data_IF_402122465409
#
_entry.id   IF_402122465409
#
_cell.length_a   1.000
_cell.length_b   1.000
_cell.length_c   1.000
_cell.angle_alpha   90.00
_cell.angle_beta   90.00
_cell.angle_gamma   90.00
#
_symmetry.space_group_name_H-M   'P 1'
#
loop_
_entity.id
_entity.type
_entity.pdbx_description
1 polymer ?
#
# COMPACT_ATOMS: atom_id res chain seq x y z
N UNK A 1 3.82 -31.43 -8.02
CA UNK A 1 5.11 -30.13 -8.01
C UNK A 1 6.33 -30.88 -7.95
N UNK A 2 7.30 -30.03 -8.59
CA UNK A 2 8.55 -30.34 -8.59
C UNK A 2 9.30 -30.57 -7.20
N UNK A 3 9.59 -31.75 -6.32
CA UNK A 3 10.30 -31.61 -5.26
C UNK A 3 11.76 -31.27 -5.16
N UNK A 4 12.14 -30.12 -3.87
CA UNK A 4 13.31 -29.33 -3.80
C UNK A 4 14.61 -30.09 -4.34
N UNK A 5 14.73 -31.34 -4.20
CA UNK A 5 15.55 -32.24 -4.36
C UNK A 5 16.20 -32.27 -6.02
N UNK A 6 14.71 -32.70 -6.87
CA UNK A 6 14.56 -32.46 -8.25
C UNK A 6 14.85 -31.49 -8.94
N UNK A 7 15.07 -30.05 -8.20
CA UNK A 7 15.25 -28.87 -8.23
C UNK A 7 16.44 -28.40 -8.29
N UNK A 8 17.06 -29.20 -7.57
CA UNK A 8 18.76 -28.59 -7.21
C UNK A 8 19.50 -29.51 -7.74
N UNK A 9 18.87 -30.72 -8.04
CA UNK A 9 19.99 -31.83 -9.24
C UNK A 9 20.22 -30.99 -10.41
N UNK A 10 19.75 -30.13 -11.20
CA UNK A 10 20.12 -29.62 -12.34
C UNK A 10 21.48 -28.34 -12.33
N UNK A 11 21.38 -28.39 -10.64
CA UNK A 11 22.23 -26.73 -10.20
C UNK A 11 23.39 -27.21 -9.75
N UNK A 12 23.51 -28.83 -9.35
CA UNK A 12 24.65 -29.44 -8.32
C UNK A 12 24.55 -28.76 -6.97
N UNK A 13 23.50 -28.61 -6.67
CA UNK A 13 23.41 -27.72 -4.86
C UNK A 13 23.16 -28.82 -4.14
N UNK A 14 23.95 -29.39 -3.16
CA UNK A 14 23.30 -30.09 -1.95
C UNK A 14 22.67 -29.22 -1.10
N UNK A 15 21.62 -30.26 -1.05
CA UNK A 15 20.10 -29.40 -0.14
C UNK A 15 20.35 -29.89 1.39
N UNK A 16 21.47 -28.64 1.69
CA UNK A 16 22.01 -28.45 3.29
C UNK A 16 21.17 -27.47 4.21
N UNK A 17 21.00 -27.59 5.32
CA UNK A 17 20.85 -26.75 6.70
C UNK A 17 21.85 -25.40 6.08
N UNK A 18 21.52 -24.11 5.77
CA UNK A 18 23.28 -23.08 6.12
C UNK A 18 23.86 -23.75 7.57
N UNK A 19 24.54 -23.60 7.09
CA UNK A 19 25.76 -23.92 8.40
C UNK A 19 26.35 -23.21 9.81
N UNK A 20 25.43 -22.13 9.90
CA UNK A 20 25.15 -21.40 10.62
C UNK A 20 24.37 -20.36 10.88
N UNK A 21 22.74 -20.41 10.31
CA UNK A 21 21.98 -19.36 10.97
C UNK A 21 22.01 -19.29 12.50
N UNK A 22 22.43 -18.31 13.24
CA UNK A 22 22.41 -17.82 14.50
C UNK A 22 20.93 -18.04 15.21
N UNK A 23 20.54 -17.89 16.19
CA UNK A 23 19.00 -17.94 17.11
C UNK A 23 18.08 -16.80 16.25
N UNK A 24 17.56 -16.68 15.89
CA UNK A 24 16.75 -15.44 15.31
C UNK A 24 16.78 -14.24 16.36
N UNK A 25 17.30 -13.44 16.60
CA UNK A 25 17.06 -12.37 17.57
C UNK A 25 15.43 -11.77 17.96
N UNK A 26 14.55 -11.67 16.67
CA UNK A 26 13.68 -10.97 16.33
C UNK A 26 12.34 -12.18 16.17
N UNK A 27 12.93 -13.18 16.60
CA UNK A 27 11.79 -14.44 16.05
C UNK A 27 11.90 -15.65 16.85
N UNK A 28 10.82 -16.47 16.98
CA UNK A 28 10.86 -17.41 17.37
C UNK A 28 11.83 -18.44 16.77
N UNK A 29 12.61 -19.11 17.17
CA UNK A 29 12.89 -20.37 16.79
C UNK A 29 12.46 -21.61 16.96
N UNK A 30 12.00 -22.21 15.44
CA UNK A 30 10.96 -22.69 15.18
C UNK A 30 12.49 -24.74 15.41
N UNK A 31 11.34 -25.50 15.81
CA UNK A 31 12.23 -26.68 16.39
C UNK A 31 12.05 -27.45 14.62
N UNK A 32 13.14 -27.50 13.61
CA UNK A 32 12.97 -27.98 12.50
C UNK A 32 13.59 -29.25 12.00
N UNK A 33 13.52 -30.41 11.59
CA UNK A 33 13.93 -31.65 11.55
C UNK A 33 14.95 -31.88 10.17
N UNK A 34 13.88 -31.26 8.68
CA UNK A 34 14.55 -31.25 7.59
C UNK A 34 14.56 -30.15 7.30
N UNK A 35 16.00 -29.95 6.03
CA UNK A 35 16.36 -28.64 5.34
C UNK A 35 14.60 -27.94 4.79
N UNK A 36 14.26 -29.01 4.24
CA UNK A 36 12.98 -28.13 3.32
C UNK A 36 12.08 -27.44 4.01
N UNK A 37 11.56 -27.90 5.78
CA UNK A 37 11.18 -27.12 6.76
C UNK A 37 11.88 -25.73 7.05
N UNK A 38 13.36 -25.82 6.80
CA UNK A 38 14.00 -24.88 7.14
C UNK A 38 13.92 -23.58 6.33
N UNK A 39 13.66 -24.04 4.90
CA UNK A 39 13.56 -22.91 4.06
C UNK A 39 12.39 -22.60 4.30
N UNK A 40 10.88 -23.65 4.21
CA UNK A 40 9.83 -23.01 4.76
C UNK A 40 9.40 -21.84 5.50
N UNK A 41 10.02 -22.13 6.75
CA UNK A 41 9.87 -21.15 7.62
C UNK A 41 10.81 -19.81 7.41
N UNK A 42 11.85 -20.45 7.51
CA UNK A 42 12.98 -18.80 6.52
C UNK A 42 12.39 -18.20 6.01
N UNK A 43 11.60 -18.77 4.52
CA UNK A 43 11.51 -18.04 3.46
C UNK A 43 10.37 -17.34 3.48
N UNK A 44 9.05 -18.34 3.21
CA UNK A 44 7.80 -18.75 3.31
C UNK A 44 7.36 -17.63 4.26
N UNK A 45 7.51 -17.96 5.77
CA UNK A 45 7.21 -17.52 7.31
C UNK A 45 7.01 -15.43 7.08
N UNK A 46 8.16 -15.36 6.97
CA UNK A 46 8.83 -13.75 6.55
C UNK A 46 7.93 -12.98 5.79
N UNK A 47 7.95 -13.64 4.63
CA UNK A 47 7.41 -13.41 3.04
C UNK A 47 5.89 -13.10 3.28
N UNK A 48 5.13 -13.90 3.88
CA UNK A 48 3.50 -13.90 4.27
C UNK A 48 3.07 -13.09 5.62
N UNK A 49 4.39 -13.13 6.57
CA UNK A 49 4.21 -11.65 7.43
C UNK A 49 4.31 -10.64 6.96
N UNK A 50 4.97 -10.24 6.20
CA UNK A 50 5.47 -8.71 5.69
C UNK A 50 3.81 -8.75 4.31
N UNK A 51 3.30 -9.38 3.52
CA UNK A 51 2.54 -9.62 2.58
C UNK A 51 1.00 -9.25 3.55
N UNK A 52 0.86 -9.71 4.83
CA UNK A 52 0.05 -9.49 5.52
C UNK A 52 -0.21 -8.22 6.66
N UNK A 53 1.01 -7.76 7.04
CA UNK A 53 1.81 -6.03 7.60
C UNK A 53 1.50 -5.42 6.45
N UNK A 54 1.68 -5.68 4.76
CA UNK A 54 1.49 -4.21 3.94
C UNK A 54 -0.25 -4.38 3.46
N UNK A 55 -0.76 -5.56 3.99
CA UNK A 55 -2.19 -5.58 3.13
C UNK A 55 -2.66 -4.89 4.57
N UNK A 56 -2.52 -5.17 5.69
CA UNK A 56 -2.98 -4.41 6.75
C UNK A 56 -2.94 -2.64 7.11
N UNK A 57 -1.78 -2.69 6.43
CA UNK A 57 -1.40 -1.09 6.41
C UNK A 57 -1.90 -0.54 5.31
N UNK A 58 -2.48 -0.57 4.02
CA UNK A 58 -2.85 -0.26 3.18
C UNK A 58 -4.91 -0.15 3.21
N UNK A 59 -5.15 -1.24 3.32
CA UNK A 59 -6.32 -1.35 4.10
C UNK A 59 -6.48 -0.77 5.55
N UNK A 60 -5.87 0.36 5.84
CA UNK A 60 -6.14 0.69 7.32
C UNK A 60 -6.96 2.04 7.41
N UNK A 61 -8.10 2.25 8.09
CA UNK A 61 -8.97 3.25 8.17
C UNK A 61 -8.43 4.78 7.66
N UNK A 62 -6.96 5.10 7.71
CA UNK A 62 -6.61 5.93 7.21
C UNK A 62 -6.25 5.90 6.24
N UNK A 63 -5.91 5.09 5.68
CA UNK A 63 -5.33 4.99 3.82
C UNK A 63 -7.21 4.87 2.89
N UNK A 64 -8.14 4.12 3.86
CA UNK A 64 -9.28 4.39 3.23
C UNK A 64 -9.72 5.97 3.65
N UNK A 65 -9.71 6.29 4.21
CA UNK A 65 -10.32 7.70 4.32
C UNK A 65 -9.58 8.73 3.55
N UNK A 66 -8.60 8.63 3.61
CA UNK A 66 -7.56 9.37 2.11
C UNK A 66 -8.16 9.06 1.09
N UNK A 67 -8.19 8.27 0.53
CA UNK A 67 -9.09 7.13 -0.70
C UNK A 67 -10.45 7.82 -1.45
N UNK A 68 -11.33 8.35 -0.20
CA UNK A 68 -12.42 8.82 0.40
C UNK A 68 -12.52 10.55 0.06
N UNK A 69 -11.18 10.94 0.25
CA UNK A 69 -11.05 12.44 -0.05
C UNK A 69 -10.78 12.79 -1.42
N UNK A 70 -10.35 11.52 -2.22
CA UNK A 70 -10.57 11.60 -4.21
C UNK A 70 -11.91 12.03 -4.35
N UNK A 71 -12.65 11.78 -3.97
CA UNK A 71 -14.40 12.22 -3.91
C UNK A 71 -14.61 13.41 -3.82
N UNK A 72 -13.62 14.23 -3.16
CA UNK A 72 -13.61 15.91 -3.24
C UNK A 72 -13.23 16.34 -4.08
N UNK A 73 -12.46 15.70 -5.12
CA UNK A 73 -12.05 15.83 -6.67
C UNK A 73 -13.49 16.56 -7.42
N UNK A 74 -12.88 17.90 -8.08
CA UNK A 74 -13.94 18.84 -9.06
C UNK A 74 -14.43 17.85 -9.66
N UNK A 75 -13.36 17.01 -10.75
CA UNK A 75 -14.11 16.16 -11.61
C UNK A 75 -15.29 14.84 -11.38
N UNK A 76 -14.54 14.86 -9.85
CA UNK A 76 -15.60 13.64 -9.14
C UNK A 76 -17.36 14.66 -8.61
N UNK A 77 -16.81 15.56 -8.00
CA UNK A 77 -17.98 16.67 -7.79
C UNK A 77 -19.39 16.63 -8.46
N UNK A 78 -18.83 17.11 -9.70
CA UNK A 78 -19.74 17.09 -10.78
C UNK A 78 -21.04 15.86 -10.83
N UNK A 79 -19.93 14.62 -10.40
CA UNK A 79 -21.03 13.89 -10.66
C UNK A 79 -21.79 13.24 -9.49
N UNK A 80 -21.20 13.28 -8.75
CA UNK A 80 -21.83 13.12 -7.38
C UNK A 80 -23.41 13.76 -7.06
N UNK A 81 -24.16 12.63 -6.08
CA UNK A 81 -25.43 13.10 -5.69
C UNK A 81 -25.12 14.17 -4.50
N UNK A 82 -26.22 14.80 -4.11
CA UNK A 82 -26.28 15.82 -3.31
C UNK A 82 -26.19 15.08 -2.03
N UNK A 83 -26.92 13.98 -1.89
CA UNK A 83 -27.00 12.68 -0.50
C UNK A 83 -25.76 12.40 -0.35
N UNK A 84 -24.71 11.70 -1.57
CA UNK A 84 -23.45 11.56 -1.55
C UNK A 84 -22.28 12.04 -0.79
N UNK A 85 -22.49 13.18 -1.61
CA UNK A 85 -21.58 14.47 -0.93
C UNK A 85 -21.93 15.37 0.26
N UNK A 86 -23.04 15.25 0.98
CA UNK A 86 -23.82 15.30 2.39
C UNK A 86 -22.47 14.16 3.49
N UNK A 87 -23.21 12.64 2.50
CA UNK A 87 -22.32 12.05 4.01
C UNK A 87 -20.83 11.88 4.30
N UNK A 88 -20.63 12.50 2.94
CA UNK A 88 -18.58 12.52 2.75
C UNK A 88 -18.04 13.50 3.33
N UNK A 89 -19.14 14.57 3.49
CA UNK A 89 -18.82 15.85 3.71
C UNK A 89 -19.07 16.45 5.35
N UNK A 90 -20.12 15.10 5.77
CA UNK A 90 -20.11 15.14 7.27
C UNK A 90 -19.09 13.80 8.22
N UNK A 91 -18.95 12.77 7.31
CA UNK A 91 -17.26 12.00 7.69
C UNK A 91 -15.92 12.48 7.46
N UNK A 92 -15.50 13.23 6.24
CA UNK A 92 -14.58 13.55 6.23
C UNK A 92 -13.81 14.41 7.89
N UNK A 93 -14.45 15.74 7.77
CA UNK A 93 -13.95 16.55 8.86
C UNK A 93 -13.63 15.98 10.41
N UNK A 94 -14.75 15.08 10.73
CA UNK A 94 -14.55 14.28 11.91
C UNK A 94 -13.45 13.51 12.35
N UNK A 95 -13.20 12.69 11.04
CA UNK A 95 -12.32 12.09 11.43
C UNK A 95 -10.84 13.12 11.23
N UNK A 96 -10.23 13.62 9.87
CA UNK A 96 -9.46 14.82 10.43
C UNK A 96 -9.38 16.43 11.12
N UNK A 97 -10.29 16.19 12.06
CA UNK A 97 -10.49 17.12 12.67
C UNK A 97 -10.17 18.48 11.78
N UNK A 98 -10.81 18.80 10.41
CA UNK A 98 -10.74 20.16 9.82
C UNK A 98 -12.08 20.97 9.86
N UNK A 99 -11.50 22.05 10.38
CA UNK A 99 -12.28 23.11 10.60
C UNK A 99 -13.70 23.45 9.32
N UNK A 100 -14.77 24.03 9.48
CA UNK A 100 -15.10 24.44 8.14
C UNK A 100 -14.97 23.84 6.95
N UNK A 101 -14.30 22.69 6.49
CA UNK A 101 -14.44 21.80 5.52
C UNK A 101 -15.87 21.43 5.00
N UNK A 102 -16.57 21.52 6.07
CA UNK A 102 -18.49 20.73 5.67
C UNK A 102 -18.54 22.25 4.40
N UNK A 103 -18.27 23.16 5.29
CA UNK A 103 -19.10 25.42 4.90
C UNK A 103 -18.30 25.01 3.61
N UNK A 104 -17.04 25.27 3.25
CA UNK A 104 -16.27 25.19 2.19
C UNK A 104 -16.82 24.51 1.03
N UNK A 105 -16.90 22.82 1.27
CA UNK A 105 -17.34 21.87 0.65
C UNK A 105 -18.34 22.23 -0.13
N UNK A 106 -19.94 22.52 0.45
CA UNK A 106 -20.88 23.02 0.25
C UNK A 106 -21.35 24.13 -0.84
N UNK A 107 -19.83 24.87 -0.59
CA UNK A 107 -20.02 26.24 -1.76
C UNK A 107 -19.27 25.73 -2.92
N UNK A 108 -18.01 25.00 -3.00
CA UNK A 108 -17.92 24.43 -3.72
C UNK A 108 -18.39 23.46 -4.97
N UNK A 109 -19.66 22.60 -3.96
CA UNK A 109 -20.31 21.70 -4.66
C UNK A 109 -21.53 22.71 -5.69
N UNK A 110 -22.17 23.67 -4.97
CA UNK A 110 -22.69 24.66 -5.57
C UNK A 110 -21.88 25.39 -7.40
N UNK A 111 -21.23 25.97 -6.68
CA UNK A 111 -19.85 26.04 -7.51
C UNK A 111 -19.82 25.57 -9.25
N UNK A 112 -19.63 24.09 -8.98
CA UNK A 112 -19.07 22.89 -9.42
C UNK A 112 -20.23 22.40 -10.55
N UNK A 113 -21.66 22.41 -9.76
CA UNK A 113 -22.98 21.75 -10.07
C UNK A 113 -22.93 22.81 -11.31
N UNK A 114 -22.62 23.98 -11.12
CA UNK A 114 -23.41 25.29 -11.72
C UNK A 114 -22.29 25.89 -13.03
N UNK A 115 -21.68 25.35 -13.11
CA UNK A 115 -20.44 25.44 -13.97
C UNK A 115 -20.72 24.91 -15.48
N UNK A 116 -20.90 25.88 -16.41
CA UNK A 116 -20.88 25.03 -18.00
C UNK A 116 -19.91 24.77 -18.02
N UNK A 117 -19.88 23.74 -18.96
CA UNK A 117 -18.46 22.18 -19.04
C UNK A 117 -17.66 23.24 -20.30
N UNK A 118 -16.71 23.94 -19.20
CA UNK A 118 -15.24 23.43 -19.86
C UNK A 118 -14.10 22.89 -19.18
N UNK A 119 -14.43 21.92 -18.65
CA UNK A 119 -13.82 21.08 -17.81
C UNK A 119 -12.37 20.39 -17.99
N UNK A 120 -12.43 20.95 -19.72
CA UNK A 120 -11.26 20.54 -20.26
C UNK A 120 -9.47 20.84 -19.49
N UNK A 121 -9.49 22.07 -18.97
CA UNK A 121 -8.73 22.74 -18.08
C UNK A 121 -8.28 21.84 -17.23
N UNK A 122 -9.34 21.70 -16.69
CA UNK A 122 -8.99 20.43 -14.88
C UNK A 122 -8.40 19.00 -15.11
N UNK A 123 -8.96 18.55 -16.40
CA UNK A 123 -9.13 17.45 -16.74
C UNK A 123 -7.54 16.56 -16.63
N UNK A 124 -6.38 16.90 -16.29
CA UNK A 124 -4.93 16.43 -16.39
C UNK A 124 -5.15 16.31 -14.61
N UNK A 125 -5.56 14.72 -14.03
CA UNK A 125 -4.62 13.91 -12.81
C UNK A 125 -3.75 14.14 -13.59
N UNK A 126 -2.83 15.14 -13.51
CA UNK A 126 -0.90 14.67 -13.01
C UNK A 126 -0.68 13.90 -11.53
N UNK A 127 -1.47 12.89 -11.19
CA UNK A 127 -1.52 11.69 -10.31
C UNK A 127 0.05 11.08 -11.14
N UNK A 128 0.98 11.87 -10.77
CA UNK A 128 2.33 11.82 -10.88
C UNK A 128 2.19 10.42 -9.27
N UNK A 129 2.13 9.26 -9.61
CA UNK A 129 2.29 8.06 -9.69
C UNK A 129 3.93 8.42 -9.70
N UNK A 130 4.53 8.99 -9.22
CA UNK A 130 6.28 8.98 -8.67
C UNK A 130 6.39 7.85 -8.21
N UNK A 131 6.77 6.66 -9.12
CA UNK A 131 7.17 5.30 -8.58
C UNK A 131 8.64 5.81 -7.83
N UNK A 132 7.87 5.89 -6.30
CA UNK A 132 9.80 5.60 -5.51
C UNK A 132 10.93 5.71 -6.14
N UNK A 133 11.02 6.50 -6.87
CA UNK A 133 12.45 7.01 -6.38
C UNK A 133 13.11 6.76 -5.00
N UNK A 134 12.71 6.14 -4.45
CA UNK A 134 13.94 5.69 -3.39
C UNK A 134 14.63 4.31 -3.10
N UNK A 135 15.06 4.65 -4.50
CA UNK A 135 16.21 3.05 -4.62
C UNK A 135 16.95 4.15 -5.60
N UNK A 136 17.84 4.99 -5.30
CA UNK A 136 19.41 4.71 -5.97
C UNK A 136 20.01 4.64 -4.81
N UNK A 137 20.52 3.61 -4.83
CA UNK A 137 22.08 3.34 -4.08
C UNK A 137 22.99 3.90 -4.67
N UNK A 138 23.73 5.21 -4.09
CA UNK A 138 24.83 5.73 -4.05
C UNK A 138 25.59 4.59 -3.71
N UNK A 139 26.17 3.61 -4.31
CA UNK A 139 27.60 3.03 -4.18
C UNK A 139 28.88 3.71 -3.49
N UNK A 140 29.18 4.32 -2.50
CA UNK A 140 29.91 4.97 -2.11
C UNK A 140 31.56 3.80 -2.69
N UNK A 141 32.02 4.24 -3.17
CA UNK A 141 33.88 3.03 -3.05
C UNK A 141 34.82 4.31 -2.01
N UNK A 142 34.68 2.89 -0.86
CA UNK A 142 35.70 3.43 -0.30
C UNK A 142 37.34 3.29 -0.80
N UNK A 143 37.86 4.00 -1.25
CA UNK A 143 38.99 3.39 -1.64
C UNK A 143 39.81 3.44 0.30
#
# INVERSE_FOLDING_TARGET
MKTASEAADPLNVLISEPGQASRQAHRQNYGIQFPEEYYRVAIYVPHMNSLTAFLARRFSEHNVKSVQLLQLHLAKMKYLSCVEFHAIADELPAFYSIENLKKEGISWYEIWRNETADSSKYLTPNFCLRPSHCFQSKQKQWR
#
